data_IF_855162397201
#
_entry.id   IF_855162397201
#
_cell.length_a   1.000
_cell.length_b   1.000
_cell.length_c   1.000
_cell.angle_alpha   90.00
_cell.angle_beta   90.00
_cell.angle_gamma   90.00
#
_symmetry.space_group_name_H-M   'P 1'
#
loop_
_entity.id
_entity.type
_entity.pdbx_description
1 polymer ?
#
# COMPACT_ATOMS: atom_id res chain seq x y z
N UNK A 1 -9.35 -20.12 6.68
CA UNK A 1 -9.15 -19.01 6.95
C UNK A 1 -7.37 -18.95 6.74
N UNK A 2 -7.28 -17.53 5.65
CA UNK A 2 -5.77 -17.23 5.67
C UNK A 2 -5.42 -16.35 6.43
N UNK A 3 -6.08 -15.33 7.00
CA UNK A 3 -5.90 -14.09 7.77
C UNK A 3 -5.14 -14.41 9.49
N UNK A 4 -5.13 -15.53 9.86
CA UNK A 4 -4.73 -15.61 11.36
C UNK A 4 -3.14 -15.70 11.02
N UNK A 5 -2.81 -16.53 9.79
CA UNK A 5 -1.63 -16.31 9.44
C UNK A 5 -1.01 -15.46 8.20
N UNK A 6 -1.26 -14.66 7.66
CA UNK A 6 -1.16 -13.86 7.31
C UNK A 6 -1.23 -12.47 8.13
N UNK A 7 -2.02 -12.32 9.18
CA UNK A 7 -1.83 -11.17 10.57
C UNK A 7 -0.46 -11.51 11.34
N UNK A 8 0.04 -12.95 11.56
CA UNK A 8 1.29 -13.02 12.20
C UNK A 8 2.42 -12.86 11.20
N UNK A 9 2.52 -12.86 10.11
CA UNK A 9 3.45 -12.87 8.72
C UNK A 9 3.69 -10.97 8.80
N UNK A 10 2.79 -10.55 8.60
CA UNK A 10 2.76 -8.67 8.64
C UNK A 10 3.08 -8.43 10.04
N UNK A 11 2.80 -8.90 11.13
CA UNK A 11 2.98 -8.36 12.59
C UNK A 11 4.78 -8.67 13.01
N UNK A 12 5.02 -9.60 12.49
CA UNK A 12 6.22 -10.29 12.55
C UNK A 12 7.30 -8.98 12.12
N UNK A 13 6.97 -7.89 10.71
CA UNK A 13 8.01 -7.66 10.51
C UNK A 13 7.79 -6.19 10.28
N UNK A 14 6.48 -5.89 10.64
CA UNK A 14 6.10 -4.32 10.72
C UNK A 14 6.75 -3.44 11.60
N UNK A 15 7.53 -2.87 10.93
CA UNK A 15 8.53 -1.19 10.95
C UNK A 15 7.49 -0.13 11.71
N UNK A 16 8.38 0.31 12.83
CA UNK A 16 7.92 1.51 13.37
C UNK A 16 8.75 3.09 12.43
N UNK A 17 7.49 3.93 12.41
CA UNK A 17 7.52 5.30 11.97
C UNK A 17 8.41 6.04 12.53
N UNK A 18 8.82 6.22 13.84
CA UNK A 18 9.21 6.62 14.80
C UNK A 18 10.55 6.68 15.04
N UNK A 19 11.01 4.90 14.81
CA UNK A 19 12.53 4.13 15.28
C UNK A 19 13.07 3.94 14.11
N UNK A 20 12.54 3.27 12.69
CA UNK A 20 13.01 2.40 12.14
C UNK A 20 13.66 3.36 10.35
N UNK A 21 12.60 4.60 10.66
CA UNK A 21 12.96 5.68 9.79
C UNK A 21 14.24 6.46 10.25
N UNK A 22 15.19 6.87 9.37
CA UNK A 22 16.56 7.66 10.00
C UNK A 22 16.53 9.31 10.10
N UNK A 23 15.34 9.65 10.62
CA UNK A 23 15.06 11.21 10.83
C UNK A 23 16.52 12.23 10.64
N UNK A 24 17.07 11.47 11.68
CA UNK A 24 18.12 12.27 11.75
C UNK A 24 18.98 12.16 10.23
N UNK A 25 19.34 11.60 9.19
CA UNK A 25 20.48 11.38 8.41
C UNK A 25 19.91 12.46 7.36
N UNK A 26 19.05 13.58 7.66
CA UNK A 26 18.27 14.26 6.36
C UNK A 26 19.71 14.89 6.11
N UNK A 27 19.54 15.04 4.29
CA UNK A 27 20.62 15.59 3.92
C UNK A 27 19.91 16.43 2.84
N UNK A 28 19.96 17.84 2.76
CA UNK A 28 18.85 18.37 1.65
C UNK A 28 19.69 18.79 0.48
N UNK A 29 21.32 18.52 0.59
CA UNK A 29 21.92 18.81 -0.72
C UNK A 29 21.97 17.38 -1.25
N UNK A 30 21.13 16.58 -0.99
CA UNK A 30 21.01 15.51 -1.97
C UNK A 30 19.62 14.90 -2.28
N UNK A 31 18.50 15.94 -2.06
CA UNK A 31 17.03 15.94 -2.64
C UNK A 31 16.84 17.37 -3.71
N UNK A 32 16.65 16.87 -4.94
CA UNK A 32 16.42 17.53 -5.89
C UNK A 32 14.52 17.45 -6.01
N UNK A 33 14.16 19.27 -6.31
CA UNK A 33 12.96 19.78 -6.02
C UNK A 33 11.90 18.02 -6.91
N UNK A 34 12.29 17.64 -8.11
CA UNK A 34 12.09 17.05 -8.88
C UNK A 34 11.72 15.33 -7.93
N UNK A 35 12.43 15.40 -7.44
CA UNK A 35 12.29 13.96 -6.27
C UNK A 35 11.36 14.29 -4.87
N UNK A 36 11.44 15.63 -4.26
CA UNK A 36 10.21 16.16 -3.67
C UNK A 36 8.86 16.30 -4.23
N UNK A 37 8.71 16.60 -5.24
CA UNK A 37 7.90 16.76 -6.18
C UNK A 37 6.90 14.98 -6.10
N UNK A 38 7.52 14.26 -6.64
CA UNK A 38 7.34 12.80 -6.37
C UNK A 38 6.94 12.42 -5.19
N UNK A 39 7.38 12.68 -3.84
CA UNK A 39 7.14 12.10 -2.49
C UNK A 39 5.67 12.93 -2.50
N UNK A 40 5.40 13.72 -2.78
CA UNK A 40 4.04 14.47 -2.75
C UNK A 40 2.93 14.18 -3.41
N UNK A 41 3.22 13.29 -5.10
CA UNK A 41 2.78 12.97 -5.29
C UNK A 41 2.46 11.45 -5.10
N UNK A 42 3.35 10.46 -4.66
CA UNK A 42 3.40 9.28 -3.59
C UNK A 42 2.36 9.86 -2.36
N UNK A 43 2.76 10.56 -1.57
CA UNK A 43 1.50 10.80 -0.33
C UNK A 43 -0.01 10.75 -0.76
N UNK A 44 -0.08 11.17 -1.98
CA UNK A 44 -1.28 11.36 -2.50
C UNK A 44 -2.30 10.49 -3.21
N UNK A 45 -0.97 9.24 -3.79
CA UNK A 45 -1.07 8.11 -4.35
C UNK A 45 -1.68 7.22 -3.12
N UNK A 46 -1.50 6.84 -2.14
CA UNK A 46 -1.40 6.30 -1.12
C UNK A 46 -2.83 6.36 -0.38
N UNK A 47 -3.09 7.93 -0.31
CA UNK A 47 -4.87 8.07 0.42
C UNK A 47 -5.55 7.36 -0.21
N UNK A 48 -5.42 7.09 -1.68
CA UNK A 48 -6.27 6.28 -2.51
C UNK A 48 -6.73 5.11 -1.54
N UNK A 49 -6.08 4.36 -1.06
CA UNK A 49 -6.27 3.25 -0.04
C UNK A 49 -8.00 3.21 0.62
N UNK A 50 -8.14 4.24 1.02
CA UNK A 50 -9.47 4.52 1.83
C UNK A 50 -10.78 4.29 0.15
N UNK A 51 -10.87 4.84 -0.76
CA UNK A 51 -11.69 4.63 -1.69
C UNK A 51 -11.55 2.68 -1.98
N UNK A 52 -10.21 2.25 -2.18
CA UNK A 52 -9.85 1.41 -2.92
C UNK A 52 -9.99 0.03 -1.41
N UNK A 53 -10.11 0.68 -0.25
CA UNK A 53 -10.78 -0.40 1.00
C UNK A 53 -12.98 -0.33 0.80
N UNK A 54 -12.72 0.58 0.62
CA UNK A 54 -14.46 0.58 0.28
C UNK A 54 -14.71 -0.50 -0.52
N UNK A 55 -14.30 -0.61 -2.32
CA UNK A 55 -14.23 -1.15 -2.89
C UNK A 55 -14.12 -2.66 -2.78
N UNK A 56 -13.30 -2.79 -1.94
CA UNK A 56 -12.87 -4.74 -1.49
C UNK A 56 -13.51 -4.58 -0.17
N UNK A 57 -13.96 -4.43 0.43
CA UNK A 57 -15.30 -5.05 1.23
C UNK A 57 -16.28 -4.66 0.81
N UNK A 58 -16.49 -4.06 -0.18
CA UNK A 58 -18.12 -4.14 -1.04
C UNK A 58 -18.13 -5.63 -1.71
N UNK A 59 -16.85 -5.57 -2.67
CA UNK A 59 -16.92 -6.59 -3.51
C UNK A 59 -16.90 -7.98 -2.82
N UNK A 60 -16.12 -7.86 -1.56
CA UNK A 60 -15.62 -9.41 -1.06
C UNK A 60 -16.73 -9.58 0.52
N UNK A 61 -17.86 -8.98 0.63
CA UNK A 61 -18.66 -8.88 1.85
C UNK A 61 -19.07 -10.23 2.60
N UNK A 62 -19.15 -10.93 1.06
CA UNK A 62 -19.41 -12.40 2.00
C UNK A 62 -18.27 -13.50 2.27
N UNK A 63 -17.27 -12.61 2.12
CA UNK A 63 -15.78 -13.65 2.90
C UNK A 63 -15.10 -12.60 4.11
N UNK A 64 -16.05 -13.36 5.36
CA UNK A 64 -15.02 -12.21 6.66
C UNK A 64 -13.31 -12.88 6.92
N UNK A 65 -13.36 -13.94 6.45
CA UNK A 65 -11.40 -14.12 6.18
C UNK A 65 -10.67 -12.89 5.31
N UNK A 66 -11.38 -12.81 4.33
CA UNK A 66 -10.33 -11.58 3.47
C UNK A 66 -11.24 -10.34 3.64
N UNK A 67 -12.24 -9.87 4.82
CA UNK A 67 -12.66 -8.58 5.38
C UNK A 67 -11.76 -8.21 6.43
N UNK A 68 -11.59 -9.32 7.09
CA UNK A 68 -10.31 -9.08 8.16
C UNK A 68 -9.07 -8.71 7.87
N UNK A 69 -8.59 -8.97 7.03
CA UNK A 69 -7.32 -8.97 6.47
C UNK A 69 -7.32 -7.57 6.08
N UNK A 70 -8.40 -6.79 5.05
CA UNK A 70 -8.07 -5.25 4.96
C UNK A 70 -8.40 -4.26 6.12
N UNK A 71 -8.81 -4.85 7.21
CA UNK A 71 -8.14 -4.24 8.60
C UNK A 71 -6.84 -3.35 8.51
N UNK A 72 -6.06 -4.66 8.42
CA UNK A 72 -4.70 -5.03 8.44
C UNK A 72 -3.72 -4.34 7.61
N UNK A 73 -4.63 -4.65 6.04
CA UNK A 73 -3.71 -3.88 4.94
C UNK A 73 -4.19 -2.53 4.55
N UNK A 74 -5.37 -1.91 5.09
CA UNK A 74 -5.45 -0.72 5.06
C UNK A 74 -4.70 0.24 5.93
N UNK A 75 -4.57 -0.42 7.67
CA UNK A 75 -3.91 0.46 8.53
C UNK A 75 -2.39 0.30 7.91
N UNK A 76 -1.61 -0.51 7.19
CA UNK A 76 -0.66 -0.33 6.56
C UNK A 76 -0.28 0.49 5.29
N UNK A 77 -1.16 0.25 4.31
CA UNK A 77 -1.46 1.41 3.84
C UNK A 77 -1.37 3.04 4.12
N UNK A 78 -2.50 2.99 4.89
CA UNK A 78 -2.46 4.74 5.69
C UNK A 78 -1.04 5.17 6.39
N UNK A 79 -0.43 3.85 6.80
CA UNK A 79 1.10 4.30 7.67
C UNK A 79 1.95 4.12 6.26
N UNK A 80 1.83 4.28 4.98
CA UNK A 80 2.83 4.78 3.48
C UNK A 80 2.49 6.21 3.63
N UNK A 81 1.19 6.34 3.45
CA UNK A 81 0.83 7.58 3.16
C UNK A 81 1.29 8.88 4.44
N UNK A 82 1.02 8.26 5.52
CA UNK A 82 1.12 9.09 6.42
C UNK A 82 2.96 9.23 6.98
N UNK A 83 4.04 8.19 6.36
CA UNK A 83 4.99 8.36 6.23
C UNK A 83 5.81 9.27 5.62
N UNK A 84 5.59 9.30 4.50
CA UNK A 84 5.37 10.31 3.32
C UNK A 84 5.14 11.64 3.57
N UNK A 85 4.13 11.99 4.18
CA UNK A 85 3.11 13.14 4.77
C UNK A 85 4.51 13.69 5.78
N UNK A 86 4.54 12.80 6.81
CA UNK A 86 5.48 13.41 7.64
C UNK A 86 6.98 13.56 7.63
N UNK A 87 7.53 13.19 6.27
CA UNK A 87 8.90 13.52 5.55
C UNK A 87 8.66 14.70 4.91
N UNK A 88 7.39 15.31 4.35
CA UNK A 88 7.42 16.22 3.49
C UNK A 88 7.19 17.28 5.00
N UNK A 89 6.22 16.84 5.91
CA UNK A 89 6.28 17.94 7.03
C UNK A 89 7.48 19.10 7.50
N UNK A 90 8.29 17.37 7.89
CA UNK A 90 9.49 18.04 8.63
C UNK A 90 10.97 18.76 7.49
N UNK A 91 10.91 18.35 6.30
CA UNK A 91 11.56 18.94 4.99
C UNK A 91 11.32 19.53 3.98
N UNK A 92 10.08 19.69 3.84
CA UNK A 92 9.73 19.86 2.45
C UNK A 92 8.07 20.55 3.08
N UNK A 93 7.85 21.52 3.90
CA UNK A 93 6.31 21.41 4.58
C UNK A 93 5.70 22.73 2.98
N UNK A 94 6.34 23.15 2.42
CA UNK A 94 5.48 23.48 1.05
C UNK A 94 5.20 22.61 -0.06
N UNK A 95 5.14 21.35 0.45
CA UNK A 95 4.97 20.12 -0.51
C UNK A 95 3.70 19.55 0.42
N UNK A 96 3.61 19.52 1.33
CA UNK A 96 2.51 18.62 2.12
C UNK A 96 0.93 19.12 1.78
N UNK A 97 0.78 17.93 1.18
CA UNK A 97 -1.15 17.80 0.51
C UNK A 97 -2.22 18.58 1.35
N UNK A 98 -2.91 19.20 0.77
CA UNK A 98 -3.66 20.16 1.47
C UNK A 98 -4.62 19.15 1.19
N UNK A 99 -6.25 18.94 2.20
CA UNK A 99 -7.15 18.37 2.63
C UNK A 99 -7.91 18.40 1.06
N UNK A 100 -8.14 19.67 0.40
CA UNK A 100 -8.34 19.32 -0.70
C UNK A 100 -7.99 18.08 -1.93
N UNK A 101 -6.53 18.65 -2.16
CA UNK A 101 -5.74 17.50 -2.71
C UNK A 101 -5.85 16.21 -2.35
N UNK A 102 -6.48 15.89 -1.17
CA UNK A 102 -6.50 14.49 -0.51
C UNK A 102 -8.03 14.07 -0.66
N UNK A 103 -8.74 15.23 -0.73
CA UNK A 103 -10.51 14.41 -0.93
C UNK A 103 -10.21 14.66 -2.30
N UNK A 104 -9.48 15.12 -3.39
CA UNK A 104 -10.15 15.04 -4.53
C UNK A 104 -9.09 13.30 -5.40
N UNK A 105 -8.70 12.55 -4.40
CA UNK A 105 -8.64 11.58 -4.53
C UNK A 105 -9.61 10.60 -4.40
N UNK A 106 -10.32 9.99 -5.22
CA UNK A 106 -11.98 9.40 -5.22
C UNK A 106 -12.26 8.68 -6.17
N UNK A 107 -12.36 7.78 -6.67
CA UNK A 107 -12.11 7.25 -7.85
C UNK A 107 -13.47 5.83 -7.39
N UNK A 108 -14.66 5.36 -7.94
CA UNK A 108 -15.13 4.80 -8.17
C UNK A 108 -15.19 3.39 -8.89
N UNK A 109 -15.38 2.38 -8.87
CA UNK A 109 -15.09 1.38 -10.23
C UNK A 109 -17.00 0.25 -9.79
N UNK A 110 -17.80 0.37 -10.84
CA UNK A 110 -18.61 -0.80 -10.84
C UNK A 110 -18.04 -2.21 -9.86
N UNK A 111 -19.26 -2.46 -9.36
CA UNK A 111 -18.89 -4.13 -8.85
C UNK A 111 -18.43 -4.58 -9.56
N UNK A 112 -17.24 -5.57 -9.40
CA UNK A 112 -16.72 -6.69 -9.91
C UNK A 112 -16.77 -8.11 -9.47
N UNK A 113 -16.60 -9.21 -9.99
CA UNK A 113 -16.42 -10.40 -9.51
C UNK A 113 -14.99 -10.71 -8.61
N UNK A 114 -15.47 -10.84 -7.88
CA UNK A 114 -14.26 -11.29 -6.41
C UNK A 114 -12.72 -11.77 -7.29
N UNK A 115 -12.58 -12.65 -7.74
CA UNK A 115 -11.51 -12.90 -8.38
C UNK A 115 -10.62 -11.60 -9.92
N UNK A 116 -11.63 -10.65 -9.76
CA UNK A 116 -11.41 -9.98 -10.83
C UNK A 116 -10.84 -8.82 -9.84
N UNK A 117 -11.06 -8.11 -8.98
CA UNK A 117 -10.96 -7.62 -8.19
C UNK A 117 -9.87 -8.21 -7.41
N UNK A 118 -9.69 -9.01 -7.05
CA UNK A 118 -8.43 -9.26 -6.32
C UNK A 118 -7.13 -9.63 -7.23
N UNK A 119 -7.51 -9.75 -8.58
CA UNK A 119 -6.66 -9.77 -9.54
C UNK A 119 -6.16 -8.31 -9.98
N UNK A 120 -6.47 -7.30 -9.62
CA UNK A 120 -6.41 -5.98 -9.81
C UNK A 120 -5.78 -5.14 -9.02
N UNK A 121 -5.82 -5.49 -8.02
CA UNK A 121 -5.07 -5.35 -6.68
C UNK A 121 -3.65 -6.18 -6.55
N UNK A 122 -3.46 -7.04 -6.79
CA UNK A 122 -2.20 -8.22 -6.48
C UNK A 122 -1.70 -7.35 -7.70
N UNK A 123 -2.16 -6.80 -9.03
CA UNK A 123 -1.23 -6.55 -9.79
C UNK A 123 -0.95 -4.89 -9.50
N UNK A 124 -1.80 -4.61 -8.98
CA UNK A 124 -1.43 -3.04 -8.14
C UNK A 124 -0.07 -2.69 -7.30
N UNK A 125 -0.34 -4.24 -6.18
CA UNK A 125 0.95 -4.09 -5.15
C UNK A 125 2.28 -4.42 -5.90
N UNK A 126 2.20 -5.43 -6.76
CA UNK A 126 3.51 -5.83 -7.84
C UNK A 126 3.82 -4.32 -8.86
N UNK A 127 3.42 -3.70 -9.03
CA UNK A 127 3.55 -2.54 -9.54
C UNK A 127 4.65 -1.53 -8.52
N UNK A 128 3.36 -1.36 -7.38
CA UNK A 128 3.71 -0.65 -6.39
C UNK A 128 5.25 -1.15 -5.48
N UNK A 129 5.48 -2.53 -5.41
CA UNK A 129 7.00 -2.84 -4.94
C UNK A 129 7.68 -2.62 -5.75
N UNK A 130 7.66 -2.49 -7.29
CA UNK A 130 8.79 -2.33 -8.18
C UNK A 130 8.87 -0.67 -8.28
N UNK A 131 7.61 0.02 -8.16
CA UNK A 131 7.56 1.28 -8.35
C UNK A 131 8.82 1.69 -6.98
N UNK A 132 8.49 1.85 -6.02
CA UNK A 132 9.12 2.02 -4.45
C UNK A 132 10.45 0.88 -4.40
N UNK A 133 10.84 0.34 -4.99
CA UNK A 133 12.25 -0.44 -4.48
C UNK A 133 13.22 0.79 -6.14
N UNK A 134 12.68 0.72 -7.05
CA UNK A 134 12.59 2.25 -8.25
C UNK A 134 13.48 3.36 -7.80
N UNK A 135 12.07 4.17 -6.82
CA UNK A 135 12.08 5.11 -6.28
C UNK A 135 13.35 5.22 -5.17
N UNK A 136 13.76 3.73 -4.69
CA UNK A 136 14.55 3.92 -3.25
C UNK A 136 16.36 3.81 -3.86
N UNK A 137 16.36 3.32 -5.59
CA UNK A 137 17.28 3.59 -5.97
C UNK A 137 17.64 4.79 -6.43
N UNK A 138 16.96 5.74 -7.21
CA UNK A 138 16.58 6.61 -7.90
C UNK A 138 17.11 7.91 -6.62
N UNK A 139 16.18 8.09 -5.77
CA UNK A 139 16.74 8.75 -4.45
C UNK A 139 17.75 8.81 -3.92
N UNK A 140 18.94 9.77 -3.63
CA UNK A 140 20.04 9.60 -3.10
C UNK A 140 20.22 10.52 -1.74
N UNK A 141 18.74 11.23 -1.12
CA UNK A 141 18.46 11.42 0.01
C UNK A 141 18.37 10.19 0.81
N UNK A 142 19.12 9.70 2.17
CA UNK A 142 18.94 8.90 2.76
C UNK A 142 17.54 8.29 3.71
N UNK A 143 17.06 9.79 3.69
CA UNK A 143 15.70 9.80 4.94
C UNK A 143 14.92 8.72 3.82
N UNK A 144 14.30 9.00 2.71
CA UNK A 144 13.40 9.21 1.84
C UNK A 144 13.69 7.57 0.43
N UNK A 145 14.74 7.55 0.76
CA UNK A 145 15.46 6.40 0.31
C UNK A 145 15.19 4.86 1.18
N UNK A 146 15.51 5.21 2.39
CA UNK A 146 14.93 4.28 3.26
C UNK A 146 13.28 3.83 3.51
N UNK A 147 12.65 5.43 3.74
CA UNK A 147 11.21 5.09 3.89
C UNK A 147 10.64 4.09 2.25
N UNK A 148 11.42 4.47 0.92
CA UNK A 148 10.87 3.80 -0.25
C UNK A 148 10.92 2.33 -0.57
N UNK A 149 12.31 1.96 0.94
CA UNK A 149 12.37 0.94 0.72
C UNK A 149 11.74 -0.04 2.12
N UNK A 150 11.27 0.45 3.03
CA UNK A 150 10.09 -0.35 4.00
C UNK A 150 8.56 -0.47 3.21
N UNK A 151 8.04 0.70 2.04
CA UNK A 151 6.99 0.53 1.55
C UNK A 151 7.41 -0.39 0.20
N UNK A 152 8.00 -0.42 -0.35
CA UNK A 152 8.71 -1.81 -1.17
C UNK A 152 8.67 -3.20 -0.47
N UNK A 153 9.06 -3.24 0.05
CA UNK A 153 8.55 -4.45 1.15
C UNK A 153 7.18 -5.01 1.68
N UNK A 154 6.80 -3.72 2.56
CA UNK A 154 5.61 -3.82 2.56
C UNK A 154 4.17 -4.33 1.49
N UNK A 155 4.51 -3.71 -0.07
CA UNK A 155 3.70 -4.02 -1.26
C UNK A 155 4.05 -5.40 -1.89
N UNK A 156 5.28 -5.48 -1.61
CA UNK A 156 5.80 -7.59 -1.99
C UNK A 156 4.57 -8.13 -1.01
N UNK A 157 4.25 -7.57 0.46
CA UNK A 157 3.86 -8.93 1.44
C UNK A 157 2.41 -8.85 1.22
N UNK A 158 2.06 -7.90 0.93
CA UNK A 158 0.56 -7.45 0.39
C UNK A 158 -0.06 -7.93 -0.83
N UNK A 159 1.33 -8.08 -1.67
CA UNK A 159 0.85 -8.75 -3.23
C UNK A 159 1.16 -10.25 -2.92
N UNK A 160 1.74 -10.96 -1.96
CA UNK A 160 1.81 -12.36 -1.17
C UNK A 160 0.70 -12.67 -0.84
N UNK A 161 0.05 -11.46 0.28
CA UNK A 161 -1.07 -12.07 0.74
C UNK A 161 -2.56 -12.06 -0.33
N UNK A 162 -2.22 -11.23 -1.49
CA UNK A 162 -3.69 -11.06 -2.32
C UNK A 162 -3.30 -12.20 -2.95
N UNK A 163 -2.10 -12.79 -3.36
CA UNK A 163 -2.17 -13.96 -4.10
C UNK A 163 -2.32 -15.27 -3.35
N UNK A 164 -2.78 -15.35 -2.21
CA UNK A 164 -3.04 -15.97 -1.44
C UNK A 164 -4.24 -16.43 -1.43
N UNK A 165 -5.43 -15.44 -1.37
CA UNK A 165 -6.60 -15.38 -1.82
C UNK A 165 -6.78 -15.17 -3.16
N UNK A 166 -5.96 -15.08 -3.78
CA UNK A 166 -6.50 -15.53 -5.30
C UNK A 166 -6.35 -16.94 -5.87
N UNK A 167 -5.86 -17.82 -5.02
CA UNK A 167 -5.39 -19.06 -5.06
C UNK A 167 -6.60 -19.70 -4.62
N UNK A 168 -6.71 -19.32 -3.60
CA UNK A 168 -8.21 -19.88 -2.82
C UNK A 168 -9.42 -19.64 -3.64
N UNK A 169 -9.78 -18.20 -4.42
CA UNK A 169 -10.45 -18.12 -4.84
C UNK A 169 -10.67 -19.29 -6.26
N UNK A 170 -9.32 -19.46 -6.53
CA UNK A 170 -9.68 -20.07 -8.15
C UNK A 170 -9.76 -21.80 -7.67
N UNK A 171 -9.61 -22.27 -6.58
CA UNK A 171 -10.13 -23.61 -5.91
C UNK A 171 -11.39 -23.64 -5.83
N UNK A 172 -12.09 -22.95 -5.31
CA UNK A 172 -13.14 -22.66 -4.70
C UNK A 172 -14.09 -22.37 -6.28
N UNK A 173 -13.55 -21.83 -7.11
CA UNK A 173 -14.50 -21.96 -8.36
C UNK A 173 -14.22 -23.53 -9.41
N UNK A 174 -12.64 -23.96 -9.31
CA UNK A 174 -12.88 -25.38 -9.71
C UNK A 174 -13.41 -26.66 -9.45
N UNK A 175 -13.94 -26.36 -7.70
CA UNK A 175 -14.29 -27.21 -7.34
C UNK A 175 -16.26 -27.42 -7.98
N UNK A 176 -16.33 -25.97 -7.90
CA UNK A 176 -17.86 -25.81 -8.28
C UNK A 176 -17.99 -26.17 -9.72
N UNK A 177 -17.26 -25.88 -10.80
CA UNK A 177 -17.28 -26.20 -12.29
C UNK A 177 -17.02 -28.26 -12.22
N UNK A 178 -16.52 -28.35 -11.00
CA UNK A 178 -16.58 -30.12 -11.41
C UNK A 178 -17.74 -30.75 -10.53
N UNK A 179 -18.22 -29.73 -9.33
CA UNK A 179 -19.59 -30.03 -8.75
C UNK A 179 -20.67 -30.31 -10.82
N UNK A 180 -20.71 -29.60 -10.85
CA UNK A 180 -21.76 -29.31 -12.19
C UNK A 180 -21.65 -29.61 -13.60
#
# INVERSE_FOLDING_TARGET
>A
MLYPDIFRSLESVRWNLETDVPWNDFDATKLSEEQAQTVKMNAITEWSALPATEMFLRDNRGDSDFSAFMSVWFFEEQKHALVLMEYLRRFRPDLVPSEDELHAVRFEFDPAPRLETLMMHFCGEVRLNHWYRRASEWHTEPVIKAIYRLLSQDEARHGGAYLRYMKKSLSELGDTARAA
#
